data_IF_729833524485
#
_entry.id   IF_729833524485
#
_cell.length_a   1.000
_cell.length_b   1.000
_cell.length_c   1.000
_cell.angle_alpha   90.00
_cell.angle_beta   90.00
_cell.angle_gamma   90.00
#
_symmetry.space_group_name_H-M   'P 1'
#
loop_
_entity.id
_entity.type
_entity.pdbx_description
1 polymer ?
#
# COMPACT_ATOMS: atom_id res chain seq x y z
N UNK A 1 -36.42 -8.07 -5.40
CA UNK A 1 -35.72 -8.68 -4.91
C UNK A 1 -35.00 -7.98 -3.75
N UNK A 2 -35.17 -7.91 -2.23
CA UNK A 2 -35.00 -7.40 -1.38
C UNK A 2 -33.51 -7.24 -1.63
N UNK A 3 -32.83 -6.18 -1.13
CA UNK A 3 -30.85 -5.99 -1.52
C UNK A 3 -30.54 -7.23 -0.35
N UNK A 4 -30.82 -6.99 1.05
CA UNK A 4 -30.52 -8.65 1.80
C UNK A 4 -30.58 -9.83 1.04
N UNK A 5 -31.46 -10.11 0.55
CA UNK A 5 -31.89 -11.91 -0.58
C UNK A 5 -30.85 -11.69 -1.51
N UNK A 6 -30.36 -10.56 -1.94
CA UNK A 6 -29.68 -10.44 -3.00
C UNK A 6 -28.15 -10.85 -2.13
N UNK A 7 -27.52 -10.17 -1.15
CA UNK A 7 -26.49 -10.62 -0.80
C UNK A 7 -26.44 -11.73 -0.45
N UNK A 8 -27.86 -12.50 0.49
CA UNK A 8 -27.23 -14.17 0.90
C UNK A 8 -27.33 -14.56 0.07
N UNK A 9 -27.82 -15.07 -1.47
CA UNK A 9 -27.26 -15.12 -2.77
C UNK A 9 -26.24 -15.24 -3.24
N UNK A 10 -25.66 -13.54 -2.99
CA UNK A 10 -24.72 -13.78 -4.12
C UNK A 10 -23.46 -14.36 -2.60
N UNK A 11 -23.75 -14.39 -1.70
CA UNK A 11 -22.24 -14.85 -1.00
C UNK A 11 -22.38 -16.42 -1.16
N UNK A 12 -23.39 -17.03 -1.43
CA UNK A 12 -23.39 -18.47 -1.16
C UNK A 12 -23.30 -18.90 -3.03
N UNK A 13 -22.80 -17.55 -3.96
CA UNK A 13 -22.39 -17.97 -5.05
C UNK A 13 -21.14 -17.60 -4.69
N UNK A 14 -20.70 -16.67 -4.48
CA UNK A 14 -19.21 -16.74 -3.77
C UNK A 14 -18.65 -17.51 -3.67
N UNK A 15 -18.68 -17.81 -2.39
CA UNK A 15 -18.81 -18.85 -0.88
C UNK A 15 -18.60 -20.27 -2.11
N UNK A 16 -19.23 -20.77 -3.18
CA UNK A 16 -19.46 -21.90 -4.10
C UNK A 16 -18.02 -21.59 -5.47
N UNK A 17 -17.97 -20.60 -5.17
CA UNK A 17 -16.29 -20.11 -6.21
C UNK A 17 -15.38 -20.04 -5.78
N UNK A 18 -15.48 -20.53 -4.38
CA UNK A 18 -13.95 -20.29 -3.22
C UNK A 18 -12.84 -18.80 -3.13
N UNK A 19 -14.39 -18.03 -2.86
CA UNK A 19 -13.94 -16.82 -2.83
C UNK A 19 -13.82 -16.47 -1.52
N UNK A 20 -13.10 -15.59 -0.71
CA UNK A 20 -12.88 -16.04 1.23
C UNK A 20 -13.62 -14.83 1.17
N UNK A 21 -14.18 -14.76 2.67
CA UNK A 21 -15.27 -13.24 3.07
C UNK A 21 -16.54 -13.11 2.18
N UNK A 22 -17.19 -14.36 1.57
CA UNK A 22 -18.43 -14.31 0.80
C UNK A 22 -19.52 -12.79 1.14
N UNK A 23 -19.87 -13.02 2.01
CA UNK A 23 -20.57 -11.90 2.33
C UNK A 23 -20.22 -10.19 2.42
N UNK A 24 -18.98 -9.92 3.32
CA UNK A 24 -18.30 -8.90 2.96
C UNK A 24 -17.97 -8.44 1.48
N UNK A 25 -17.57 -9.14 0.57
CA UNK A 25 -17.44 -9.17 -0.41
C UNK A 25 -18.78 -9.01 -1.27
N UNK A 26 -19.77 -9.60 -1.41
CA UNK A 26 -20.98 -9.46 -1.86
C UNK A 26 -21.17 -7.96 -1.76
N UNK A 27 -21.40 -7.25 -0.09
CA UNK A 27 -21.93 -6.18 0.44
C UNK A 27 -20.97 -4.99 -0.58
N UNK A 28 -19.84 -5.29 -0.60
CA UNK A 28 -19.02 -4.67 -1.25
C UNK A 28 -19.02 -4.04 -2.59
N UNK A 29 -19.66 -5.46 -3.12
CA UNK A 29 -19.95 -5.08 -4.69
C UNK A 29 -21.36 -4.50 -4.78
N UNK A 30 -21.81 -4.62 -4.17
CA UNK A 30 -23.10 -4.41 -4.27
C UNK A 30 -23.25 -2.97 -3.53
N UNK A 31 -22.34 -2.35 -2.49
CA UNK A 31 -22.56 -1.15 -2.47
C UNK A 31 -21.54 -0.06 -3.59
N UNK A 32 -20.43 -1.06 -4.50
CA UNK A 32 -20.19 -0.13 -5.59
C UNK A 32 -21.25 0.27 -6.89
N UNK A 33 -21.93 -1.20 -7.20
CA UNK A 33 -23.06 -0.87 -8.07
C UNK A 33 -23.95 0.05 -8.11
N UNK A 34 -24.22 0.52 -6.61
CA UNK A 34 -25.51 1.22 -5.78
C UNK A 34 -25.00 2.66 -5.48
N UNK A 35 -23.92 2.95 -6.03
CA UNK A 35 -23.36 3.94 -5.31
C UNK A 35 -23.42 4.82 -3.94
N UNK A 36 -23.66 3.40 -3.05
CA UNK A 36 -24.00 3.66 -1.48
C UNK A 36 -23.11 2.93 -0.38
N UNK A 37 -22.85 2.95 0.65
CA UNK A 37 -22.58 2.36 1.70
C UNK A 37 -23.77 1.30 2.10
N UNK A 38 -23.02 0.09 3.01
CA UNK A 38 -23.33 -0.93 3.52
C UNK A 38 -24.76 -0.61 4.32
N UNK A 39 -25.44 0.47 4.63
CA UNK A 39 -26.40 1.02 5.41
C UNK A 39 -27.60 1.38 4.51
N UNK A 40 -26.97 1.90 3.35
CA UNK A 40 -27.93 2.53 2.18
C UNK A 40 -28.26 0.94 1.35
N UNK A 41 -27.51 -0.32 1.25
CA UNK A 41 -27.67 -1.16 1.05
C UNK A 41 -28.85 -1.92 1.40
N UNK A 42 -29.47 -1.91 2.45
CA UNK A 42 -30.13 -2.60 3.60
C UNK A 42 -31.89 -1.50 3.45
N UNK A 43 -31.68 -0.29 3.45
CA UNK A 43 -32.62 0.99 3.54
C UNK A 43 -32.99 0.90 1.58
N UNK A 44 -32.52 0.17 0.99
CA UNK A 44 -33.55 0.17 0.22
C UNK A 44 -34.41 -0.81 -0.06
N UNK A 45 -35.22 -0.68 -1.19
CA UNK A 45 -36.86 -1.96 -1.08
C UNK A 45 -36.25 -2.70 -1.86
N UNK A 46 -35.62 -2.89 -3.47
CA UNK A 46 -35.06 -3.60 -4.03
C UNK A 46 -34.08 -2.99 -5.22
N UNK A 47 -33.97 -3.88 -6.06
CA UNK A 47 -32.68 -3.33 -7.38
C UNK A 47 -33.75 -3.83 -8.55
N UNK A 48 -33.12 -2.53 -9.40
CA UNK A 48 -33.59 -2.28 -10.76
C UNK A 48 -32.87 -3.22 -11.48
N UNK A 49 -33.35 -3.58 -12.80
CA UNK A 49 -33.13 -4.63 -13.46
C UNK A 49 -31.05 -4.45 -14.29
N UNK A 50 -30.79 -3.19 -13.79
CA UNK A 50 -29.93 -2.30 -14.51
C UNK A 50 -28.80 -2.92 -13.53
N UNK A 51 -28.85 -2.30 -12.36
CA UNK A 51 -28.46 -2.42 -11.08
C UNK A 51 -27.91 -4.34 -11.26
N UNK A 52 -28.97 -4.81 -10.71
CA UNK A 52 -28.86 -6.63 -10.98
C UNK A 52 -27.98 -7.26 -12.05
N UNK A 53 -28.29 -6.73 -13.22
CA UNK A 53 -27.31 -6.89 -14.58
C UNK A 53 -25.45 -6.27 -14.45
N UNK A 54 -25.52 -5.13 -13.51
CA UNK A 54 -23.85 -4.73 -13.15
C UNK A 54 -23.72 -5.64 -11.94
N UNK A 55 -24.49 -5.63 -11.09
CA UNK A 55 -24.02 -6.59 -9.84
C UNK A 55 -23.55 -8.00 -10.37
N UNK A 56 -24.53 -8.90 -11.32
CA UNK A 56 -24.10 -10.26 -11.95
C UNK A 56 -22.71 -9.79 -13.05
N UNK A 57 -22.50 -9.24 -13.21
CA UNK A 57 -21.32 -8.56 -13.88
C UNK A 57 -20.12 -8.88 -13.40
N UNK A 58 -19.96 -8.03 -12.20
CA UNK A 58 -18.98 -7.84 -10.61
C UNK A 58 -19.05 -8.89 -10.30
N UNK A 59 -20.14 -9.79 -9.68
CA UNK A 59 -19.92 -11.09 -9.20
C UNK A 59 -18.77 -11.89 -10.13
N UNK A 60 -19.41 -12.43 -11.42
CA UNK A 60 -18.75 -12.84 -12.28
C UNK A 60 -17.12 -12.53 -12.48
N UNK A 61 -16.85 -11.46 -12.39
CA UNK A 61 -15.63 -10.93 -12.56
C UNK A 61 -14.72 -11.80 -10.90
N UNK A 62 -15.32 -10.97 -10.08
CA UNK A 62 -14.76 -11.94 -8.85
C UNK A 62 -14.42 -12.98 -8.57
N UNK A 63 -15.44 -13.60 -9.19
CA UNK A 63 -15.74 -15.58 -9.43
C UNK A 63 -14.57 -15.74 -10.35
N UNK A 64 -14.09 -15.27 -11.04
CA UNK A 64 -12.90 -15.41 -12.44
C UNK A 64 -11.53 -15.15 -11.55
N UNK A 65 -11.42 -14.39 -10.28
CA UNK A 65 -10.42 -14.47 -9.53
C UNK A 65 -9.47 -13.29 -9.40
N UNK A 66 -10.87 -12.33 -10.24
CA UNK A 66 -10.11 -11.00 -10.37
C UNK A 66 -10.13 -10.27 -8.77
N UNK A 67 -9.59 -9.54 -8.41
CA UNK A 67 -9.34 -8.92 -7.09
C UNK A 67 -10.50 -7.76 -6.59
N UNK A 68 -11.03 -7.88 -5.72
CA UNK A 68 -12.05 -7.31 -5.62
C UNK A 68 -12.10 -6.04 -5.63
N UNK A 69 -10.99 -5.08 -4.85
CA UNK A 69 -10.36 -4.05 -5.82
C UNK A 69 -10.49 -3.56 -6.87
N UNK A 70 -10.10 -4.55 -7.98
CA UNK A 70 -10.03 -3.76 -9.53
C UNK A 70 -11.17 -4.08 -9.87
N UNK A 71 -11.95 -5.37 -9.35
CA UNK A 71 -13.86 -4.85 -9.76
C UNK A 71 -14.04 -3.44 -9.15
N UNK A 72 -14.11 -2.83 -8.04
CA UNK A 72 -14.65 -1.92 -7.45
C UNK A 72 -13.95 -0.46 -7.95
N UNK A 73 -12.42 -0.94 -8.46
CA UNK A 73 -11.52 0.59 -8.91
C UNK A 73 -11.26 1.23 -7.46
N UNK A 74 -11.87 0.95 -6.20
CA UNK A 74 -10.85 1.13 -5.29
C UNK A 74 -10.56 0.99 -4.45
N UNK A 75 -9.60 0.92 -2.89
CA UNK A 75 -9.17 0.47 -1.67
C UNK A 75 -9.34 1.76 -1.04
N UNK A 76 -10.01 1.44 0.17
CA UNK A 76 -9.44 2.17 1.29
C UNK A 76 -8.13 1.79 2.19
N UNK A 77 -7.66 3.23 2.43
CA UNK A 77 -6.18 3.14 3.33
C UNK A 77 -6.09 3.87 4.01
N UNK A 78 -5.92 3.77 5.52
CA UNK A 78 -6.10 4.43 6.88
C UNK A 78 -7.06 5.68 6.57
N UNK A 79 -7.66 7.06 6.32
CA UNK A 79 -8.42 7.74 6.25
C UNK A 79 -8.96 8.13 4.57
N UNK A 80 -8.15 7.56 3.67
CA UNK A 80 -8.62 8.26 2.47
C UNK A 80 -8.84 6.65 1.38
N UNK A 81 -9.18 6.86 0.36
CA UNK A 81 -10.03 6.11 -0.31
C UNK A 81 -9.11 6.48 -1.40
N UNK A 82 -8.50 5.46 -1.65
CA UNK A 82 -7.20 5.12 -3.70
C UNK A 82 -8.59 4.67 -4.92
N UNK A 83 -7.94 5.31 -5.60
CA UNK A 83 -8.26 4.51 -7.09
C UNK A 83 -7.13 3.33 -6.93
N UNK A 84 -7.53 2.09 -7.34
CA UNK A 84 -6.48 1.24 -7.93
C UNK A 84 -7.35 0.75 -9.64
N UNK A 85 -6.57 0.17 -10.15
CA UNK A 85 -6.62 -0.53 -11.52
C UNK A 85 -5.65 -1.47 -11.78
N UNK A 86 -5.74 -2.75 -12.60
CA UNK A 86 -4.76 -3.75 -12.97
C UNK A 86 -3.27 -2.73 -13.65
N UNK A 87 -2.47 -4.25 -12.99
CA UNK A 87 -1.12 -3.39 -13.56
C UNK A 87 -0.08 -2.06 -11.85
N UNK A 88 -0.85 -2.04 -11.05
CA UNK A 88 -0.48 -1.70 -10.00
C UNK A 88 -1.36 -2.31 -8.67
N UNK A 89 0.35 -2.43 -7.63
CA UNK A 89 -0.28 -2.75 -6.71
C UNK A 89 -1.25 -2.44 -5.91
N UNK A 90 -2.01 -3.06 -5.53
CA UNK A 90 -3.27 -2.76 -4.56
C UNK A 90 -2.70 -2.68 -3.32
N UNK A 91 -3.21 -1.59 -2.17
CA UNK A 91 -2.71 -1.73 -1.15
C UNK A 91 -2.82 -2.41 0.09
N UNK A 92 -2.54 -3.07 1.32
CA UNK A 92 -2.80 -3.81 1.67
C UNK A 92 -2.58 -3.15 3.19
N UNK A 93 -4.09 -3.38 4.05
CA UNK A 93 -3.72 -2.83 5.27
C UNK A 93 -2.77 -3.09 6.24
N UNK A 94 -1.68 -4.19 6.22
CA UNK A 94 -0.60 -4.44 6.69
C UNK A 94 0.24 -2.86 6.70
N UNK A 95 0.49 -2.82 5.68
CA UNK A 95 0.85 -1.36 5.06
C UNK A 95 1.08 0.04 5.86
N UNK A 96 0.05 -0.02 6.54
CA UNK A 96 -0.62 1.18 7.40
C UNK A 96 0.22 1.17 8.36
N UNK A 97 1.00 -0.07 9.18
CA UNK A 97 1.91 -0.41 10.11
C UNK A 97 3.17 0.43 9.59
N UNK A 98 3.33 0.43 8.26
CA UNK A 98 4.41 1.35 7.85
C UNK A 98 4.53 2.71 7.94
N UNK A 99 3.16 3.39 7.63
CA UNK A 99 2.75 5.08 7.68
C UNK A 99 2.53 5.28 9.30
N UNK A 100 2.28 4.33 10.30
CA UNK A 100 2.12 4.69 11.57
C UNK A 100 3.46 4.63 12.05
N UNK A 101 4.52 3.85 11.95
CA UNK A 101 5.82 3.96 12.30
C UNK A 101 6.51 5.18 11.60
N UNK A 102 6.31 5.61 10.62
CA UNK A 102 6.94 6.97 9.80
C UNK A 102 6.34 8.22 10.89
N UNK A 103 5.37 7.98 11.37
CA UNK A 103 4.62 9.17 11.84
C UNK A 103 5.03 9.64 13.19
N UNK A 104 5.00 7.81 13.93
CA UNK A 104 5.51 8.08 15.33
C UNK A 104 6.70 8.41 15.50
N UNK A 105 8.04 8.29 14.41
CA UNK A 105 9.01 8.84 14.72
C UNK A 105 9.37 9.94 14.09
N UNK A 106 8.48 10.52 13.18
CA UNK A 106 8.55 12.14 12.80
C UNK A 106 7.82 12.89 13.49
N UNK A 107 7.46 12.46 14.98
CA UNK A 107 6.48 13.37 15.65
C UNK A 107 6.63 14.77 15.67
N UNK A 108 8.36 14.38 16.51
CA UNK A 108 9.26 15.39 16.90
C UNK A 108 9.99 16.59 15.81
N UNK A 109 9.47 16.15 14.28
CA UNK A 109 10.21 16.66 12.88
C UNK A 109 9.38 17.98 12.58
N UNK A 110 9.63 19.37 12.74
CA UNK A 110 8.87 20.06 12.27
C UNK A 110 8.82 20.50 10.78
N UNK A 111 7.98 20.44 9.85
CA UNK A 111 7.96 20.28 8.70
C UNK A 111 8.91 18.82 7.92
N UNK A 112 8.88 17.95 8.44
CA UNK A 112 9.89 17.09 7.61
C UNK A 112 9.85 16.19 6.09
N UNK A 113 10.93 16.53 5.51
CA UNK A 113 11.00 15.92 4.13
C UNK A 113 10.59 14.55 3.96
N UNK A 114 9.88 13.70 3.15
CA UNK A 114 9.16 12.34 3.44
C UNK A 114 9.46 11.56 2.25
N UNK A 115 10.24 10.40 1.39
CA UNK A 115 10.15 10.17 0.25
C UNK A 115 9.64 8.82 0.74
N UNK A 116 8.59 8.66 -0.02
CA UNK A 116 7.94 7.13 -0.02
C UNK A 116 8.42 6.35 -1.71
N UNK A 117 9.43 5.70 -1.48
CA UNK A 117 10.25 4.58 -2.65
C UNK A 117 8.93 3.67 -2.72
N UNK A 118 8.75 3.11 -4.71
CA UNK A 118 8.23 2.23 -5.31
C UNK A 118 6.95 2.31 -4.16
N UNK A 119 5.84 3.84 -4.54
CA UNK A 119 4.91 3.88 -4.07
C UNK A 119 3.53 3.51 -4.85
N UNK A 120 3.73 2.88 -5.69
CA UNK A 120 2.44 2.26 -6.34
C UNK A 120 1.46 2.83 -6.64
N UNK A 121 0.15 2.92 -6.01
CA UNK A 121 -0.79 3.55 -5.91
C UNK A 121 -0.45 5.04 -5.52
N UNK A 122 0.51 5.82 -4.65
CA UNK A 122 0.64 6.49 -4.08
C UNK A 122 0.43 6.06 -2.43
N UNK A 123 -0.19 4.33 -2.14
CA UNK A 123 -1.10 4.85 -0.46
C UNK A 123 -0.10 5.43 0.50
N UNK A 124 0.58 5.32 0.83
CA UNK A 124 1.90 5.27 2.28
C UNK A 124 2.35 7.02 1.89
N UNK A 125 2.74 7.32 0.51
CA UNK A 125 2.87 8.72 0.32
C UNK A 125 1.47 9.40 0.32
N UNK A 126 0.53 9.28 -0.17
CA UNK A 126 -0.71 9.95 0.17
C UNK A 126 -1.36 10.02 1.53
N UNK A 127 -0.97 8.98 2.78
CA UNK A 127 -1.65 9.00 3.86
C UNK A 127 -0.72 9.92 4.68
N UNK A 128 0.51 9.70 4.69
CA UNK A 128 1.62 10.76 5.41
C UNK A 128 1.46 12.17 4.81
N UNK A 129 0.77 12.73 3.81
CA UNK A 129 0.56 13.65 3.17
C UNK A 129 -0.70 14.47 3.84
N UNK A 130 -1.34 13.24 3.98
CA UNK A 130 -2.94 13.35 4.97
C UNK A 130 -2.96 13.58 6.23
N UNK A 131 -2.18 13.14 7.13
CA UNK A 131 -2.20 13.32 8.46
C UNK A 131 -0.87 13.98 9.25
N UNK A 132 -0.13 14.46 8.20
CA UNK A 132 1.17 15.72 8.15
C UNK A 132 1.19 16.30 7.01
N UNK A 133 -0.04 17.23 7.22
CA UNK A 133 -0.20 18.46 5.63
C UNK A 133 1.12 19.31 5.99
N UNK A 134 1.95 19.57 7.11
CA UNK A 134 3.51 20.44 7.23
C UNK A 134 4.16 19.39 6.82
N UNK A 135 4.59 18.66 6.13
CA UNK A 135 5.24 17.27 5.45
C UNK A 135 5.54 18.00 4.13
N UNK A 136 7.02 18.03 3.38
CA UNK A 136 7.39 17.40 1.96
C UNK A 136 7.47 16.19 1.99
N UNK A 137 6.41 15.89 1.09
CA UNK A 137 6.09 14.36 0.76
C UNK A 137 6.52 14.23 -0.71
N UNK A 138 7.27 13.43 -1.21
CA UNK A 138 7.91 12.98 -2.04
C UNK A 138 7.78 11.52 -2.53
N UNK A 139 7.27 11.26 -3.47
CA UNK A 139 7.15 10.01 -3.81
C UNK A 139 7.96 9.17 -5.08
N UNK A 140 8.59 8.53 -5.58
CA UNK A 140 8.82 7.34 -6.67
C UNK A 140 8.68 6.17 -7.06
N UNK A 141 8.60 5.93 -8.17
CA UNK A 141 8.31 4.60 -9.08
C UNK A 141 8.87 4.44 -9.95
N UNK A 142 9.63 2.60 -10.27
CA UNK A 142 9.90 2.85 -11.52
C UNK A 142 8.97 2.89 -12.83
N UNK A 143 8.02 1.60 -11.98
CA UNK A 143 6.45 1.60 -13.02
C UNK A 143 5.94 3.15 -13.83
N UNK A 144 5.85 3.52 -14.45
CA UNK A 144 4.88 4.71 -15.26
C UNK A 144 3.63 4.50 -15.26
N UNK A 145 3.00 3.45 -15.04
CA UNK A 145 2.07 3.27 -14.87
C UNK A 145 1.38 3.28 -13.70
N UNK A 146 2.29 3.26 -12.40
CA UNK A 146 2.23 3.51 -11.11
C UNK A 146 2.32 4.95 -10.90
N UNK A 147 3.38 5.79 -11.07
CA UNK A 147 3.70 7.17 -11.40
C UNK A 147 2.25 7.70 -11.64
N UNK A 148 1.55 7.05 -12.49
CA UNK A 148 0.39 7.87 -12.95
C UNK A 148 -0.27 8.05 -12.73
N UNK A 149 -1.09 6.70 -11.68
CA UNK A 149 -2.12 6.01 -10.74
C UNK A 149 -1.79 6.95 -9.24
N UNK A 150 -0.54 7.34 -8.79
CA UNK A 150 -0.20 8.19 -7.81
C UNK A 150 -0.62 9.47 -8.17
N UNK A 151 -0.65 10.08 -9.29
CA UNK A 151 -0.69 11.23 -9.31
C UNK A 151 -1.92 11.43 -9.96
N UNK A 152 -2.93 10.62 -10.19
CA UNK A 152 -4.48 10.76 -10.26
C UNK A 152 -4.97 10.93 -8.73
N UNK A 153 -4.24 9.84 -7.75
CA UNK A 153 -4.85 9.68 -6.59
C UNK A 153 -4.38 11.11 -5.79
N UNK A 154 -3.16 11.80 -5.82
CA UNK A 154 -2.78 12.87 -5.53
C UNK A 154 -3.71 14.28 -5.84
N UNK A 155 -3.91 13.95 -7.08
CA UNK A 155 -4.81 15.24 -7.93
C UNK A 155 -6.28 14.94 -7.37
N UNK A 156 -6.75 14.17 -7.20
CA UNK A 156 -7.98 13.22 -6.66
C UNK A 156 -8.91 13.77 -4.86
N UNK A 157 -7.18 13.38 -4.23
CA UNK A 157 -7.48 13.89 -3.03
C UNK A 157 -6.90 15.20 -2.45
N UNK A 158 -6.64 16.39 -3.60
CA UNK A 158 -6.18 17.45 -3.42
C UNK A 158 -4.59 17.54 -2.56
N UNK A 159 -4.26 16.31 -2.73
CA UNK A 159 -2.86 16.06 -1.50
C UNK A 159 -1.56 16.72 -2.25
N UNK A 160 -0.97 17.32 -1.57
CA UNK A 160 0.36 17.74 -2.11
C UNK A 160 1.61 17.14 -1.93
N UNK A 161 1.67 15.93 -3.24
CA UNK A 161 2.64 14.77 -3.05
C UNK A 161 3.22 14.94 -4.67
N UNK A 162 4.51 15.00 -4.49
CA UNK A 162 5.18 14.99 -6.15
C UNK A 162 5.84 13.93 -6.48
N UNK A 163 5.16 13.26 -7.27
CA UNK A 163 5.73 11.86 -7.90
C UNK A 163 6.64 11.33 -8.86
N UNK A 164 7.43 11.21 -8.65
CA UNK A 164 8.77 11.22 -9.97
C UNK A 164 9.06 9.60 -10.24
N UNK A 165 9.19 9.24 -11.50
CA UNK A 165 9.73 7.92 -12.06
C UNK A 165 11.48 7.76 -11.39
N UNK A 166 11.15 6.81 -11.51
CA UNK A 166 12.74 6.55 -11.27
C UNK A 166 13.20 4.71 -10.34
N UNK A 167 14.45 4.29 -10.37
CA UNK A 167 14.91 3.34 -9.98
C UNK A 167 15.23 4.16 -8.45
N UNK A 168 14.37 3.68 -7.25
CA UNK A 168 14.65 3.76 -5.98
C UNK A 168 14.99 5.42 -5.81
N UNK A 169 15.63 6.22 -5.49
CA UNK A 169 16.09 7.61 -4.86
C UNK A 169 16.21 8.19 -6.41
N UNK A 170 16.74 7.95 -7.74
CA UNK A 170 17.73 8.15 -8.36
C UNK A 170 16.17 9.30 -9.03
N UNK A 171 15.27 9.42 -8.77
CA UNK A 171 14.59 10.43 -10.16
C UNK A 171 13.90 11.56 -9.25
N UNK A 172 14.35 11.95 -7.85
CA UNK A 172 14.91 12.86 -6.56
C UNK A 172 15.56 14.07 -7.13
N UNK A 173 14.96 15.25 -7.25
CA UNK A 173 15.59 16.18 -6.81
C UNK A 173 17.41 16.16 -6.46
N UNK A 174 18.52 16.23 -6.87
CA UNK A 174 20.01 16.33 -6.11
C UNK A 174 20.32 17.18 -4.94
N UNK A 175 19.67 18.05 -5.07
CA UNK A 175 19.99 18.97 -3.99
C UNK A 175 18.65 18.57 -2.49
N UNK A 176 18.22 17.48 -2.50
CA UNK A 176 17.51 16.61 -1.48
C UNK A 176 18.48 15.65 -0.65
N UNK A 177 19.81 15.63 -1.32
CA UNK A 177 20.99 14.60 -0.84
C UNK A 177 21.17 15.01 0.62
N UNK A 178 21.35 14.46 1.76
CA UNK A 178 21.88 14.85 2.83
C UNK A 178 20.07 15.60 3.35
N UNK A 179 19.16 15.29 3.56
CA UNK A 179 18.42 16.83 3.74
C UNK A 179 16.54 15.82 4.31
N UNK A 180 16.60 14.68 3.63
CA UNK A 180 15.47 13.72 3.77
C UNK A 180 15.58 13.36 5.15
N UNK A 181 14.13 13.50 5.85
CA UNK A 181 14.19 13.53 7.14
C UNK A 181 13.59 11.77 7.12
N UNK A 182 12.73 11.56 6.30
CA UNK A 182 12.93 9.70 6.42
C UNK A 182 12.13 9.45 4.84
N UNK A 183 13.00 8.33 4.39
CA UNK A 183 12.38 7.28 3.72
C UNK A 183 11.44 6.25 3.96
N UNK A 184 10.91 5.80 3.44
CA UNK A 184 9.71 4.34 3.83
C UNK A 184 9.60 4.02 2.76
N UNK A 185 9.06 2.63 2.53
CA UNK A 185 8.98 1.49 1.01
C UNK A 185 7.98 0.47 1.73
N UNK A 186 7.36 0.02 0.90
CA UNK A 186 7.00 -1.22 1.03
C UNK A 186 7.70 -2.20 -0.33
N UNK A 187 8.55 -2.87 -0.16
CA UNK A 187 9.35 -3.25 -1.22
C UNK A 187 8.81 -4.67 -1.07
N UNK A 188 8.62 -5.06 -2.79
CA UNK A 188 8.38 -6.68 -3.26
C UNK A 188 9.29 -7.47 -2.33
N UNK A 189 8.62 -8.60 -1.50
CA UNK A 189 9.36 -9.28 -0.49
C UNK A 189 8.76 -10.66 -0.49
N UNK A 190 7.97 -11.11 -1.45
CA UNK A 190 7.78 -12.60 -1.58
C UNK A 190 9.00 -12.82 -2.54
N UNK A 191 9.08 -14.37 -2.11
CA UNK A 191 10.29 -15.24 -2.41
C UNK A 191 9.30 -16.07 -3.61
N UNK A 192 10.15 -15.79 -4.98
CA UNK A 192 9.87 -16.32 -6.78
C UNK A 192 9.41 -17.99 -6.50
N UNK A 193 10.13 -18.78 -5.49
CA UNK A 193 9.84 -19.99 -5.03
C UNK A 193 8.42 -20.80 -4.37
N UNK A 194 7.89 -19.59 -4.13
CA UNK A 194 6.49 -19.72 -3.42
C UNK A 194 5.19 -19.62 -4.10
N UNK A 195 5.75 -18.70 -5.32
CA UNK A 195 4.55 -18.54 -6.29
C UNK A 195 3.38 -19.77 -6.98
N UNK A 196 3.83 -20.70 -6.54
CA UNK A 196 2.55 -21.85 -6.92
C UNK A 196 1.72 -22.01 -5.90
N UNK A 197 2.06 -21.28 -4.76
CA UNK A 197 1.07 -21.47 -3.11
C UNK A 197 0.44 -20.20 -3.01
N UNK A 198 0.41 -19.10 -3.84
CA UNK A 198 0.17 -18.18 -3.61
C UNK A 198 -1.68 -17.65 -4.20
N UNK A 199 -2.50 -17.02 -3.62
CA UNK A 199 -3.68 -17.07 -3.98
C UNK A 199 -3.71 -16.20 -5.52
N UNK A 200 -4.81 -16.82 -6.35
CA UNK A 200 -4.79 -15.93 -7.61
C UNK A 200 -4.93 -14.44 -7.53
N UNK A 201 -5.62 -14.00 -6.76
CA UNK A 201 -5.43 -12.23 -6.56
C UNK A 201 -4.36 -11.89 -5.98
N UNK A 202 -3.16 -12.50 -6.23
CA UNK A 202 -2.23 -12.14 -5.48
C UNK A 202 -1.09 -12.17 -6.92
N UNK A 203 -1.43 -12.96 -7.61
CA UNK A 203 -0.84 -13.97 -8.62
C UNK A 203 -0.81 -12.99 -9.70
N UNK A 204 -2.00 -12.20 -10.18
CA UNK A 204 -3.02 -11.04 -10.89
C UNK A 204 -2.04 -9.68 -10.49
N UNK A 205 -1.32 -9.67 -9.37
CA UNK A 205 -1.11 -8.11 -9.50
C UNK A 205 1.01 -8.33 -10.15
N UNK A 206 1.67 -6.83 -10.31
CA UNK A 206 2.99 -7.35 -11.17
C UNK A 206 3.71 -7.40 -10.88
N UNK A 207 4.67 -8.46 -11.48
CA UNK A 207 5.40 -9.54 -10.92
C UNK A 207 6.84 -8.65 -9.91
N UNK A 208 6.75 -7.37 -10.91
CA UNK A 208 7.74 -6.62 -9.82
C UNK A 208 7.21 -5.77 -8.46
N UNK A 209 5.92 -5.92 -8.46
CA UNK A 209 5.79 -5.46 -6.93
C UNK A 209 5.03 -6.38 -5.94
N UNK A 210 5.54 -7.61 -6.23
CA UNK A 210 5.22 -9.34 -5.48
C UNK A 210 6.37 -9.67 -5.23
N UNK A 211 6.99 -10.32 -6.15
CA UNK A 211 8.55 -10.77 -5.53
C UNK A 211 9.40 -10.08 -5.92
N UNK A 212 10.50 -10.73 -4.76
CA UNK A 212 12.03 -9.82 -4.01
C UNK A 212 12.57 -10.25 -3.22
N UNK A 213 14.07 -10.31 -3.21
CA UNK A 213 14.73 -10.76 -2.34
C UNK A 213 15.34 -9.79 -1.05
N UNK A 214 16.38 -10.04 -0.49
CA UNK A 214 17.37 -9.07 0.86
C UNK A 214 18.26 -8.24 -0.21
N UNK A 215 18.61 -8.30 -1.24
CA UNK A 215 19.28 -7.37 -2.29
C UNK A 215 17.84 -5.79 -2.47
N UNK A 216 17.14 -6.26 -2.39
CA UNK A 216 15.89 -4.82 -2.93
C UNK A 216 16.21 -3.82 -1.25
N UNK A 217 16.82 -4.66 -0.24
CA UNK A 217 16.16 -4.13 0.89
C UNK A 217 17.99 -3.56 1.36
N UNK A 218 19.08 -4.11 1.18
CA UNK A 218 20.48 -4.04 0.89
C UNK A 218 20.76 -2.55 -0.07
N UNK A 219 19.98 -2.59 -1.43
CA UNK A 219 20.43 -1.14 -2.29
C UNK A 219 19.47 -0.19 -2.00
N UNK A 220 18.09 -0.82 -0.87
CA UNK A 220 18.07 0.94 -0.75
C UNK A 220 18.53 1.21 0.55
N UNK A 221 19.14 0.23 1.26
CA UNK A 221 19.92 0.69 2.53
C UNK A 221 20.85 1.79 2.00
N UNK A 222 21.65 1.31 1.36
CA UNK A 222 22.90 1.68 0.64
C UNK A 222 22.41 3.24 0.53
N UNK A 223 21.63 3.47 -0.25
CA UNK A 223 20.89 4.96 -1.12
C UNK A 223 20.55 5.54 -0.44
N UNK A 224 19.43 5.25 0.59
CA UNK A 224 18.73 5.88 1.85
C UNK A 224 20.17 6.77 2.61
N UNK A 225 21.36 6.06 2.98
CA UNK A 225 22.00 6.36 3.79
C UNK A 225 22.82 7.77 3.49
N UNK A 226 22.97 8.16 1.57
CA UNK A 226 23.33 9.15 1.05
C UNK A 226 22.11 10.11 1.05
N UNK A 227 20.90 9.91 0.91
CA UNK A 227 19.54 10.98 0.82
C UNK A 227 19.43 11.62 2.36
N UNK A 228 19.06 9.95 2.88
CA UNK A 228 18.74 11.25 4.69
C UNK A 228 19.66 12.16 5.34
N UNK A 229 18.97 13.21 6.28
CA UNK A 229 19.74 13.55 6.93
C UNK A 229 20.29 12.76 8.42
N UNK A 230 21.37 13.78 8.67
CA UNK A 230 21.09 13.41 10.37
C UNK A 230 20.72 12.32 11.18
N UNK A 231 20.47 11.47 11.47
CA UNK A 231 19.83 11.10 12.48
C UNK A 231 17.98 10.74 11.45
N UNK A 232 18.17 11.16 10.55
CA UNK A 232 16.83 10.62 9.63
C UNK A 232 16.49 8.96 9.57
N UNK A 233 15.47 8.73 9.28
CA UNK A 233 14.73 7.71 9.77
C UNK A 233 14.88 6.83 7.96
N UNK A 234 14.88 5.63 8.00
CA UNK A 234 14.72 4.65 7.15
C UNK A 234 13.52 3.50 7.61
N UNK A 235 12.42 3.27 7.37
CA UNK A 235 11.70 2.52 7.34
C UNK A 235 11.22 1.77 6.44
N UNK A 236 11.11 -0.24 6.33
CA UNK A 236 10.88 -1.21 5.44
C UNK A 236 9.82 -1.74 5.86
N UNK A 237 8.97 -1.96 4.95
CA UNK A 237 7.75 -3.33 5.56
C UNK A 237 8.82 -4.38 5.10
N UNK A 238 8.42 -5.49 5.47
CA UNK A 238 8.81 -7.26 5.67
C UNK A 238 7.79 -7.92 6.14
N UNK A 239 8.36 -8.72 5.41
CA UNK A 239 7.96 -10.80 5.60
C UNK A 239 8.22 -10.56 7.33
N UNK A 240 6.94 -11.13 8.06
CA UNK A 240 7.24 -11.54 9.18
C UNK A 240 8.17 -12.70 9.43
N UNK A 241 8.85 -13.30 9.26
CA UNK A 241 10.39 -14.12 9.16
C UNK A 241 11.62 -13.33 8.77
N UNK A 242 11.62 -12.51 7.72
CA UNK A 242 12.76 -11.68 7.46
C UNK A 242 13.06 -10.33 8.65
N UNK A 243 12.66 -10.33 9.62
CA UNK A 243 12.86 -9.03 10.33
C UNK A 243 14.43 -8.94 10.97
N UNK A 244 14.49 -10.07 11.03
CA UNK A 244 16.79 -10.31 11.48
C UNK A 244 17.21 -10.29 10.65
N UNK A 245 17.24 -10.68 9.30
CA UNK A 245 17.47 -10.35 7.88
C UNK A 245 17.63 -8.95 7.58
N UNK A 246 16.68 -8.46 7.52
CA UNK A 246 16.22 -7.33 7.56
C UNK A 246 17.24 -6.23 8.44
N UNK A 247 16.93 -6.29 9.56
CA UNK A 247 17.50 -5.56 10.54
C UNK A 247 19.19 -6.19 10.66
N UNK A 248 19.99 -7.00 10.17
CA UNK A 248 21.19 -6.89 9.94
C UNK A 248 21.86 -6.18 8.52
N UNK A 249 20.84 -6.47 7.69
CA UNK A 249 21.22 -5.40 6.46
C UNK A 249 21.10 -4.08 6.60
N UNK A 250 20.19 -3.62 7.34
CA UNK A 250 20.57 -2.13 7.78
C UNK A 250 21.53 -1.97 8.50
N UNK A 251 21.84 -2.78 9.49
CA UNK A 251 22.71 -2.55 10.64
C UNK A 251 24.54 -2.49 9.74
N UNK A 252 24.27 -3.31 8.36
CA UNK A 252 25.60 -3.26 7.48
C UNK A 252 25.69 -2.54 6.47
N UNK A 253 24.27 -1.66 6.52
CA UNK A 253 24.37 -0.49 5.94
C UNK A 253 24.54 1.15 6.89
N UNK A 254 24.90 0.61 8.20
CA UNK A 254 25.31 1.89 8.73
C UNK A 254 24.66 2.26 9.85
N UNK A 255 23.16 2.20 10.16
CA UNK A 255 21.86 2.53 9.97
C UNK A 255 22.15 2.29 12.01
N UNK A 256 21.43 3.05 12.73
CA UNK A 256 21.06 2.80 14.53
C UNK A 256 20.09 2.48 14.82
N UNK A 257 19.81 2.30 15.96
CA UNK A 257 18.74 2.52 16.93
C UNK A 257 18.02 1.87 15.73
N UNK A 258 17.99 0.31 15.30
CA UNK A 258 17.20 -0.10 14.68
C UNK A 258 15.94 -1.29 15.50
N UNK A 259 14.88 -0.93 15.27
CA UNK A 259 13.65 -1.38 16.00
C UNK A 259 12.82 -2.07 14.92
N UNK A 260 12.17 -2.88 15.44
CA UNK A 260 11.03 -4.06 14.27
C UNK A 260 9.80 -3.74 15.51
N UNK A 261 8.35 -2.79 14.41
CA UNK A 261 7.35 -2.78 14.55
C UNK A 261 6.27 -3.70 14.17
N UNK A 262 5.28 -4.61 15.34
CA UNK A 262 4.59 -5.02 15.02
C UNK A 262 3.20 -4.69 14.18
N UNK A 263 2.43 -5.48 13.64
CA UNK A 263 0.69 -5.38 13.57
C UNK A 263 0.27 -5.28 14.91
N UNK A 264 -1.13 -5.60 14.73
CA UNK A 264 -2.49 -5.53 15.77
C UNK A 264 -2.43 -6.98 16.17
N UNK A 265 -1.79 -7.92 15.26
CA UNK A 265 -2.17 -9.44 15.46
C UNK A 265 -0.71 -9.49 16.37
N UNK A 266 0.28 -8.91 16.46
CA UNK A 266 1.66 -9.39 17.23
C UNK A 266 2.83 -9.71 16.03
N UNK A 267 2.64 -9.48 14.60
CA UNK A 267 3.13 -10.29 13.48
C UNK A 267 4.13 -9.03 13.00
N UNK A 268 5.64 -9.40 13.14
CA UNK A 268 6.58 -8.14 12.76
C UNK A 268 6.47 -7.78 11.25
N UNK A 269 6.04 -6.59 11.03
CA UNK A 269 5.84 -5.60 10.12
C UNK A 269 7.13 -4.96 9.04
N UNK A 270 7.38 -3.93 10.33
CA UNK A 270 8.19 -2.56 9.91
C UNK A 270 10.12 -2.79 10.24
N UNK A 271 10.75 -2.53 9.72
CA UNK A 271 12.29 -2.66 10.39
C UNK A 271 12.50 -1.13 10.09
N UNK A 272 12.90 -0.16 11.23
CA UNK A 272 13.15 1.19 10.96
C UNK A 272 14.55 1.26 11.84
N UNK A 273 15.21 1.95 10.98
CA UNK A 273 16.51 2.49 11.43
C UNK A 273 17.01 3.74 11.29
N UNK A 274 18.14 4.52 12.10
CA UNK A 274 18.06 5.44 12.05
C UNK A 274 20.02 6.47 11.46
N UNK A 275 20.02 7.12 10.50
CA UNK A 275 21.08 7.60 9.99
C UNK A 275 21.88 8.19 10.91
N UNK A 276 23.13 7.62 11.40
CA UNK A 276 24.19 8.31 12.73
C UNK A 276 24.24 9.56 12.38
N UNK A 277 24.26 10.29 13.48
CA UNK A 277 24.44 11.95 13.60
C UNK A 277 26.09 12.05 13.97
N UNK A 278 26.35 12.49 13.40
CA UNK A 278 28.13 13.30 13.42
C UNK A 278 27.95 13.28 14.99
N UNK A 279 29.35 12.71 15.73
CA UNK A 279 29.72 13.09 16.81
C UNK A 279 29.85 14.53 16.71
N UNK A 280 29.79 15.19 18.56
CA UNK A 280 29.44 16.54 18.35
C UNK A 280 30.89 16.92 17.82
#
# INVERSE_FOLDING_TARGET
>A
MRPAQVVTRAAAYLEHHGVESPVPTAERLLSHVLGTDRAGIYAREGLTSQEAKLFGRALCRRCTGEPLQHVTGEQGFRRIVLRVRPGVFVPRPETEVLVQAALDELASVAAPVVVDVATGSGAVALAIADERPDATVLATDLSAEAVALARENAEALGAKVTVFEGDLLDGLPRDLSGRVDAVVRNPPYVAEETRGSLPADVLAEPVLAVFGGIEIYERLFSEAARWLAPGGLVAVEIEESAAELVSKASAHAGFEAIVVRQDLTGRDRVVAGRRPRPLP
#
